data_IF_287090526310
#
_entry.id   IF_287090526310
#
_cell.length_a   1.000
_cell.length_b   1.000
_cell.length_c   1.000
_cell.angle_alpha   90.00
_cell.angle_beta   90.00
_cell.angle_gamma   90.00
#
_symmetry.space_group_name_H-M   'P 1'
#
loop_
_entity.id
_entity.type
_entity.pdbx_description
1 polymer ?
#
# COMPACT_ATOMS: atom_id res chain seq x y z
N UNK A 1 6.21 -26.91 36.05
CA UNK A 1 5.11 -26.58 34.56
C UNK A 1 4.30 -27.02 34.56
N UNK A 2 3.50 -26.07 35.11
CA UNK A 2 1.50 -26.55 35.50
C UNK A 2 1.17 -26.08 33.81
N UNK A 3 -0.13 -27.30 33.48
CA UNK A 3 -0.98 -27.51 32.52
C UNK A 3 -1.49 -26.46 32.39
N UNK A 4 -1.56 -25.26 33.14
CA UNK A 4 -2.35 -24.43 32.67
C UNK A 4 -1.61 -23.33 31.47
N UNK A 5 0.08 -23.40 31.64
CA UNK A 5 0.74 -22.30 30.25
C UNK A 5 0.50 -22.99 29.37
N UNK A 6 0.61 -24.33 28.78
CA UNK A 6 0.13 -24.97 27.68
C UNK A 6 -0.72 -24.69 27.07
N UNK A 7 -2.09 -24.76 27.65
CA UNK A 7 -3.82 -24.51 27.60
C UNK A 7 -3.40 -22.96 26.80
N UNK A 8 -2.80 -22.20 27.96
CA UNK A 8 -2.88 -20.46 27.37
C UNK A 8 -2.26 -20.44 26.05
N UNK A 9 -1.45 -20.90 25.73
CA UNK A 9 0.01 -20.59 24.75
C UNK A 9 -1.26 -21.52 23.54
N UNK A 10 -1.88 -22.82 23.38
CA UNK A 10 -3.03 -23.13 22.61
C UNK A 10 -3.83 -22.32 22.35
N UNK A 11 -4.71 -21.86 22.99
CA UNK A 11 -5.46 -20.99 23.18
C UNK A 11 -5.35 -19.52 22.65
N UNK A 12 -4.41 -19.10 22.85
CA UNK A 12 -3.38 -17.81 21.94
C UNK A 12 -3.03 -18.00 20.73
N UNK A 13 -2.84 -19.07 20.32
CA UNK A 13 -2.53 -19.33 19.09
C UNK A 13 -3.67 -19.50 18.16
N UNK A 14 -4.62 -20.36 18.67
CA UNK A 14 -5.61 -20.62 18.03
C UNK A 14 -6.39 -19.63 17.62
N UNK A 15 -6.20 -18.34 18.55
CA UNK A 15 -7.04 -16.94 18.36
C UNK A 15 -5.96 -16.08 17.51
N UNK A 16 -5.07 -16.00 17.21
CA UNK A 16 -3.90 -15.64 16.55
C UNK A 16 -4.36 -16.36 15.16
N UNK A 17 -4.18 -17.51 14.89
CA UNK A 17 -5.00 -18.28 13.44
C UNK A 17 -6.09 -18.09 12.88
N UNK A 18 -6.88 -17.42 13.84
CA UNK A 18 -8.21 -17.12 13.65
C UNK A 18 -8.37 -15.80 12.82
N UNK A 19 -7.75 -14.74 14.07
CA UNK A 19 -7.51 -13.27 13.62
C UNK A 19 -6.87 -13.47 12.42
N UNK A 20 -5.87 -13.77 11.55
CA UNK A 20 -5.44 -14.11 10.47
C UNK A 20 -6.54 -14.56 9.41
N UNK A 21 -7.12 -15.92 9.53
CA UNK A 21 -7.96 -15.71 9.08
C UNK A 21 -9.35 -14.38 8.76
N UNK A 22 -9.75 -14.06 9.91
CA UNK A 22 -10.78 -12.88 9.44
C UNK A 22 -10.03 -11.82 8.47
N UNK A 23 -8.55 -11.69 8.93
CA UNK A 23 -8.26 -10.45 8.04
C UNK A 23 -7.76 -10.75 6.66
N UNK A 24 -7.63 -12.01 6.16
CA UNK A 24 -8.10 -12.46 4.97
C UNK A 24 -8.34 -10.96 3.75
N UNK A 25 -9.96 -11.02 4.16
CA UNK A 25 -10.52 -10.21 3.19
C UNK A 25 -9.88 -8.86 3.49
N UNK A 26 -9.80 -8.33 4.03
CA UNK A 26 -9.11 -7.29 4.38
C UNK A 26 -7.57 -6.84 3.39
N UNK A 27 -6.70 -7.78 3.59
CA UNK A 27 -6.07 -8.27 2.46
C UNK A 27 -6.20 -8.03 0.72
N UNK A 28 -7.00 -8.97 0.91
CA UNK A 28 -7.67 -9.16 -0.50
C UNK A 28 -8.47 -7.67 -1.13
N UNK A 29 -8.82 -6.91 -0.19
CA UNK A 29 -9.33 -5.21 -0.57
C UNK A 29 -7.84 -4.42 -0.99
N UNK A 30 -7.38 -4.77 0.09
CA UNK A 30 -6.02 -3.99 -0.31
C UNK A 30 -4.76 -4.29 -1.42
N UNK A 31 -5.00 -5.51 -1.98
CA UNK A 31 -4.16 -6.02 -2.99
C UNK A 31 -4.93 -5.65 -4.58
N UNK A 32 -6.48 -5.31 -4.25
CA UNK A 32 -6.75 -4.66 -5.23
C UNK A 32 -7.16 -3.13 -5.40
N UNK A 33 -6.97 -2.52 -4.11
CA UNK A 33 -5.99 -1.26 -4.56
C UNK A 33 -4.79 -1.21 -5.03
N UNK A 34 -3.67 -1.65 -4.65
CA UNK A 34 -2.72 -2.03 -5.57
C UNK A 34 -2.64 -1.90 -6.65
N UNK A 35 -3.47 -2.89 -7.32
CA UNK A 35 -3.23 -3.18 -8.12
C UNK A 35 -3.71 -2.17 -9.43
N UNK A 36 -4.95 -1.32 -8.95
CA UNK A 36 -4.89 0.07 -9.26
C UNK A 36 -4.50 1.09 -9.32
N UNK A 37 -3.51 1.42 -8.09
CA UNK A 37 -2.62 2.32 -8.38
C UNK A 37 -1.31 1.99 -8.94
N UNK A 38 -1.16 0.43 -9.28
CA UNK A 38 0.05 -0.07 -10.17
C UNK A 38 -0.55 0.39 -11.70
N UNK A 39 -1.99 0.32 -11.68
CA UNK A 39 -2.12 0.73 -13.61
C UNK A 39 -2.18 2.01 -13.66
N UNK A 40 -2.69 3.25 -12.30
CA UNK A 40 -2.65 4.62 -12.42
C UNK A 40 -1.52 4.81 -12.98
N UNK A 41 -0.57 4.58 -11.80
CA UNK A 41 1.59 4.09 -11.87
C UNK A 41 1.83 4.53 -13.29
N UNK A 42 1.35 3.29 -13.95
CA UNK A 42 1.81 3.18 -15.55
C UNK A 42 1.03 3.92 -16.56
N UNK A 43 0.21 4.47 -15.75
CA UNK A 43 -0.73 5.85 -16.66
C UNK A 43 0.31 6.55 -16.64
N UNK A 44 0.59 7.34 -15.26
CA UNK A 44 1.00 8.67 -15.15
C UNK A 44 2.69 8.99 -16.46
N UNK A 45 3.15 7.84 -16.68
CA UNK A 45 4.04 8.28 -17.17
C UNK A 45 4.17 9.13 -18.65
N UNK A 46 3.06 8.12 -19.49
CA UNK A 46 1.99 8.61 -20.34
C UNK A 46 2.16 10.22 -20.62
N UNK A 47 1.43 10.58 -19.39
CA UNK A 47 0.81 12.27 -18.90
C UNK A 47 2.25 13.25 -18.46
N UNK A 48 3.37 12.52 -18.05
CA UNK A 48 4.63 13.26 -18.25
C UNK A 48 5.14 13.77 -19.34
N UNK A 49 4.89 12.68 -20.41
CA UNK A 49 5.44 12.90 -22.12
C UNK A 49 4.26 14.30 -22.75
N UNK A 50 3.37 13.93 -22.57
CA UNK A 50 2.17 14.52 -23.09
C UNK A 50 2.32 16.13 -22.97
N UNK A 51 2.36 16.18 -21.53
CA UNK A 51 2.38 17.92 -20.61
C UNK A 51 3.97 18.37 -21.01
N UNK A 52 4.92 17.49 -20.87
CA UNK A 52 6.24 18.38 -20.76
C UNK A 52 6.96 18.39 -22.16
N UNK A 53 6.08 18.08 -23.02
CA UNK A 53 6.42 18.12 -25.21
C UNK A 53 5.98 19.45 -25.35
N UNK A 54 5.21 20.24 -24.55
CA UNK A 54 5.49 21.21 -24.95
C UNK A 54 6.71 22.83 -24.45
N UNK A 55 7.24 21.86 -23.44
CA UNK A 55 8.34 22.90 -22.89
C UNK A 55 9.45 22.09 -23.15
N UNK A 56 10.67 22.83 -23.46
CA UNK A 56 12.29 22.36 -23.43
C UNK A 56 12.76 21.63 -22.80
N UNK A 57 12.42 20.84 -21.95
CA UNK A 57 13.09 20.30 -20.49
C UNK A 57 13.91 19.32 -21.26
N UNK A 58 15.02 18.98 -20.15
CA UNK A 58 16.73 17.96 -20.95
C UNK A 58 15.71 16.72 -20.12
N UNK A 59 15.91 15.68 -21.11
CA UNK A 59 15.71 14.16 -20.97
C UNK A 59 15.75 13.95 -19.46
N UNK A 60 17.45 14.09 -19.17
CA UNK A 60 17.64 14.34 -17.58
C UNK A 60 16.21 14.42 -16.58
N UNK A 61 15.64 15.57 -16.63
CA UNK A 61 14.75 16.10 -15.85
C UNK A 61 13.44 15.46 -16.05
N UNK A 62 12.82 14.79 -17.07
CA UNK A 62 11.66 14.47 -17.48
C UNK A 62 11.81 13.03 -16.69
N UNK A 63 12.89 12.18 -17.07
CA UNK A 63 13.25 10.94 -15.91
C UNK A 63 12.76 11.32 -14.54
N UNK A 64 13.64 12.25 -13.71
CA UNK A 64 13.45 12.83 -12.95
C UNK A 64 12.05 12.98 -12.50
N UNK A 65 11.26 13.90 -12.84
CA UNK A 65 9.74 14.06 -12.96
C UNK A 65 8.61 12.75 -13.22
N UNK A 66 9.15 11.77 -14.07
CA UNK A 66 8.35 10.75 -14.08
C UNK A 66 8.67 9.57 -12.90
N UNK A 67 10.42 9.88 -12.49
CA UNK A 67 10.01 8.96 -11.08
C UNK A 67 9.66 9.37 -10.07
N UNK A 68 9.65 10.94 -9.49
CA UNK A 68 8.76 11.39 -8.77
C UNK A 68 7.23 11.22 -8.48
N UNK A 69 6.41 11.35 -9.85
CA UNK A 69 5.34 11.14 -9.77
C UNK A 69 5.03 9.57 -9.83
N UNK A 70 5.29 8.25 -10.40
CA UNK A 70 5.72 7.70 -10.03
C UNK A 70 5.99 7.08 -8.43
N UNK A 71 6.60 7.58 -7.56
CA UNK A 71 7.29 7.48 -6.59
C UNK A 71 5.76 7.69 -5.61
N UNK A 72 5.39 9.43 -5.62
CA UNK A 72 4.06 10.11 -5.45
C UNK A 72 2.91 9.16 -5.49
N UNK A 73 2.49 8.60 -6.78
CA UNK A 73 1.30 7.47 -6.66
C UNK A 73 1.45 5.92 -6.17
N UNK A 74 2.87 5.85 -6.07
CA UNK A 74 2.64 4.18 -4.78
C UNK A 74 3.04 4.82 -3.22
N UNK A 75 3.63 6.00 -3.18
CA UNK A 75 3.35 6.83 -1.87
C UNK A 75 1.81 6.69 -1.34
N UNK A 76 0.84 7.23 -2.16
CA UNK A 76 -0.21 7.35 -2.18
C UNK A 76 -1.51 5.96 -1.67
N UNK A 77 -1.06 5.04 -2.92
CA UNK A 77 -1.99 3.79 -3.09
C UNK A 77 -1.27 3.27 -2.15
N UNK A 78 -0.50 3.44 -1.18
CA UNK A 78 0.53 1.72 -0.02
C UNK A 78 -0.04 2.97 0.75
N UNK A 79 -0.43 3.55 1.44
CA UNK A 79 -1.08 4.74 2.09
C UNK A 79 -2.33 4.77 1.99
N UNK A 80 -3.14 4.09 1.49
CA UNK A 80 -4.83 3.37 1.14
C UNK A 80 -4.64 2.23 1.19
N UNK A 81 -3.75 1.69 0.97
CA UNK A 81 -4.03 0.01 1.22
C UNK A 81 -3.83 -0.08 2.43
N UNK A 82 -3.15 0.37 3.15
CA UNK A 82 -2.00 0.57 4.74
C UNK A 82 -3.74 0.57 5.52
N UNK A 83 -4.44 1.48 5.33
CA UNK A 83 -5.16 2.13 6.33
C UNK A 83 -6.50 0.94 5.74
N UNK A 84 -6.61 -0.03 4.59
CA UNK A 84 -7.36 -0.76 4.64
C UNK A 84 -7.28 -2.30 5.52
N UNK A 85 -5.57 -2.19 5.77
CA UNK A 85 -5.33 -3.76 6.58
C UNK A 85 -4.99 -3.44 7.42
N UNK A 86 -4.97 -2.04 8.15
CA UNK A 86 -5.01 -2.00 9.51
C UNK A 86 -5.66 -0.42 9.98
N UNK A 87 -7.03 -1.02 10.29
CA UNK A 87 -8.25 0.08 10.38
C UNK A 87 -7.78 0.55 11.96
N UNK A 88 -7.80 2.21 11.76
CA UNK A 88 -7.37 2.72 12.65
C UNK A 88 -6.04 3.66 12.27
N UNK A 89 -5.56 3.39 11.05
CA UNK A 89 -4.20 4.11 10.51
C UNK A 89 -4.85 4.97 9.92
N UNK A 90 -4.67 6.15 10.24
CA UNK A 90 -5.24 7.85 8.89
C UNK A 90 -3.45 8.41 9.10
N UNK A 91 -3.47 8.80 8.26
CA UNK A 91 -2.91 9.97 7.54
C UNK A 91 -2.83 10.83 8.77
N UNK A 92 -3.79 11.28 9.13
CA UNK A 92 -3.80 12.63 10.13
C UNK A 92 -3.10 12.04 11.60
N UNK A 93 -3.44 10.66 11.97
CA UNK A 93 -3.18 10.31 13.52
C UNK A 93 -1.68 10.12 13.08
N UNK A 94 -0.76 10.41 12.58
CA UNK A 94 0.89 9.69 11.79
C UNK A 94 1.37 10.97 12.34
N UNK A 95 0.79 12.59 11.83
CA UNK A 95 1.33 13.53 11.72
C UNK A 95 1.11 14.40 12.76
#
# INVERSE_FOLDING_TARGET
MDAGFATILTDQLGDMGEQLVRMLPQFGIALVVLIFTWLIAKGGRKIAHKLIGAAEVRASLLTLIETVITVLIWILGLFIAATIVLPGLTAGSIL
#
